data_IF_884623205185
#
_entry.id   IF_884623205185
#
_cell.length_a   1.000
_cell.length_b   1.000
_cell.length_c   1.000
_cell.angle_alpha   90.00
_cell.angle_beta   90.00
_cell.angle_gamma   90.00
#
_symmetry.space_group_name_H-M   'P 1'
#
loop_
_entity.id
_entity.type
_entity.pdbx_description
1 polymer ?
#
# COMPACT_ATOMS: atom_id res chain seq x y z
N UNK A 1 -22.97 2.55 -57.33
CA UNK A 1 -23.09 3.66 -56.86
C UNK A 1 -23.92 4.09 -55.94
N UNK A 2 -23.46 4.54 -54.48
CA UNK A 2 -23.89 4.70 -53.24
C UNK A 2 -25.07 4.41 -52.30
N UNK A 3 -24.70 4.22 -50.97
CA UNK A 3 -25.18 4.25 -49.63
C UNK A 3 -26.48 3.63 -49.61
N UNK A 4 -26.15 2.45 -49.15
CA UNK A 4 -26.71 2.10 -47.79
C UNK A 4 -25.63 1.89 -46.45
N UNK A 5 -26.24 2.04 -45.60
CA UNK A 5 -25.51 2.12 -43.99
C UNK A 5 -25.41 3.39 -43.20
N UNK A 6 -26.66 3.89 -42.34
CA UNK A 6 -26.19 4.01 -41.29
C UNK A 6 -25.47 5.64 -40.36
N UNK A 7 -26.66 6.04 -40.53
CA UNK A 7 -26.81 6.80 -39.13
C UNK A 7 -26.68 6.00 -38.04
N UNK A 8 -25.73 6.42 -37.19
CA UNK A 8 -25.74 6.13 -35.38
C UNK A 8 -24.42 6.88 -35.00
N UNK A 9 -24.44 8.29 -35.45
CA UNK A 9 -23.41 8.76 -34.42
C UNK A 9 -23.19 9.04 -33.40
N UNK A 10 -24.24 9.09 -32.11
CA UNK A 10 -24.64 9.25 -31.21
C UNK A 10 -25.00 8.41 -30.13
N UNK A 11 -23.92 7.57 -29.85
CA UNK A 11 -23.81 6.88 -28.99
C UNK A 11 -21.87 6.71 -28.21
N UNK A 12 -21.62 6.41 -29.16
CA UNK A 12 -20.11 6.54 -29.17
C UNK A 12 -19.09 7.31 -27.89
N UNK A 13 -19.58 8.37 -27.97
CA UNK A 13 -19.23 9.38 -26.93
C UNK A 13 -18.78 9.07 -25.44
N UNK A 14 -19.97 8.92 -25.03
CA UNK A 14 -20.72 8.65 -23.28
C UNK A 14 -19.75 7.50 -23.18
N UNK A 15 -19.38 6.32 -23.93
CA UNK A 15 -19.16 5.06 -23.56
C UNK A 15 -17.46 5.43 -22.95
N UNK A 16 -16.87 6.25 -24.31
CA UNK A 16 -15.48 6.27 -23.96
C UNK A 16 -14.94 7.51 -22.55
N UNK A 17 -16.07 7.74 -22.47
CA UNK A 17 -15.76 8.93 -21.02
C UNK A 17 -15.69 8.20 -19.98
N UNK A 18 -16.88 7.39 -19.89
CA UNK A 18 -16.84 6.58 -19.05
C UNK A 18 -16.49 5.71 -18.92
N UNK A 19 -15.39 4.94 -19.81
CA UNK A 19 -13.95 3.77 -20.00
C UNK A 19 -12.47 4.83 -19.44
N UNK A 20 -12.41 6.24 -20.13
CA UNK A 20 -11.59 6.76 -19.69
C UNK A 20 -11.24 7.22 -18.23
N UNK A 21 -12.47 7.26 -17.68
CA UNK A 21 -12.37 7.56 -16.40
C UNK A 21 -12.32 6.20 -15.51
N UNK A 22 -12.89 5.37 -15.78
CA UNK A 22 -12.77 4.02 -14.87
C UNK A 22 -11.26 3.20 -15.58
N UNK A 23 -10.64 3.96 -16.49
CA UNK A 23 -9.49 3.56 -16.71
C UNK A 23 -8.58 4.38 -16.38
N UNK A 24 -8.32 5.82 -15.99
CA UNK A 24 -8.08 6.61 -14.79
C UNK A 24 -7.90 6.04 -13.37
N UNK A 25 -9.02 5.74 -13.19
CA UNK A 25 -9.11 4.70 -11.83
C UNK A 25 -8.62 3.95 -11.90
N UNK A 26 -8.63 2.98 -12.98
CA UNK A 26 -7.54 1.79 -12.84
C UNK A 26 -6.38 2.03 -13.26
N UNK A 27 -5.92 2.65 -13.67
CA UNK A 27 -4.30 3.28 -13.89
C UNK A 27 -3.93 3.98 -12.47
N UNK A 28 -4.62 4.81 -11.73
CA UNK A 28 -4.96 5.41 -10.92
C UNK A 28 -4.17 4.61 -9.61
N UNK A 29 -5.08 3.62 -9.30
CA UNK A 29 -5.58 2.19 -8.65
C UNK A 29 -3.99 1.05 -8.84
N UNK A 30 -3.59 1.65 -10.36
CA UNK A 30 -2.24 0.13 -10.73
C UNK A 30 -1.11 1.28 -10.20
N UNK A 31 -1.15 2.35 -10.80
CA UNK A 31 0.34 2.76 -10.13
C UNK A 31 1.17 2.61 -8.98
N UNK A 32 0.05 3.11 -7.55
CA UNK A 32 0.31 2.88 -6.38
C UNK A 32 0.15 0.81 -6.19
N UNK A 33 -0.64 0.51 -6.89
CA UNK A 33 -0.52 -0.94 -6.44
C UNK A 33 0.55 -1.57 -6.77
N UNK A 34 1.36 -1.22 -7.97
CA UNK A 34 2.10 -1.94 -9.25
C UNK A 34 3.66 -1.24 -8.19
N UNK A 35 3.61 -0.19 -7.75
CA UNK A 35 4.48 0.32 -6.89
C UNK A 35 4.52 -0.37 -5.42
N UNK A 36 3.53 -0.73 -4.98
CA UNK A 36 3.49 -1.58 -3.36
C UNK A 36 3.21 -2.94 -3.68
N UNK A 37 2.94 -3.09 -4.73
CA UNK A 37 2.98 -4.93 -5.58
C UNK A 37 4.39 -5.31 -6.38
N UNK A 38 5.26 -4.38 -6.65
CA UNK A 38 6.23 -4.54 -7.31
C UNK A 38 7.25 -4.36 -6.12
N UNK A 39 7.12 -3.76 -5.01
CA UNK A 39 8.41 -3.62 -4.02
C UNK A 39 7.38 -4.88 -3.31
N UNK A 40 6.68 -5.75 -3.12
CA UNK A 40 6.04 -6.31 -2.18
C UNK A 40 6.28 -7.48 -3.31
N UNK A 41 6.29 -7.99 -4.54
CA UNK A 41 6.09 -9.26 -5.18
C UNK A 41 7.47 -9.32 -5.45
N UNK A 42 8.49 -8.49 -5.38
CA UNK A 42 10.01 -8.69 -5.87
C UNK A 42 10.39 -8.93 -4.68
N UNK A 43 10.50 -10.40 -3.57
CA UNK A 43 11.05 -10.57 -2.82
C UNK A 43 10.50 -10.63 -1.58
N UNK A 44 9.88 -12.07 -1.70
CA UNK A 44 9.65 -12.58 -0.21
C UNK A 44 10.91 -12.07 1.05
N UNK A 45 9.82 -11.71 1.81
CA UNK A 45 10.12 -12.08 3.84
C UNK A 45 11.33 -10.69 4.38
N UNK A 46 11.93 -9.69 3.20
CA UNK A 46 12.61 -8.62 3.80
C UNK A 46 13.03 -8.10 3.30
N UNK A 47 12.28 -6.74 3.30
CA UNK A 47 12.70 -5.54 2.26
C UNK A 47 13.83 -4.76 3.19
N UNK A 48 15.27 -4.96 2.21
CA UNK A 48 16.54 -4.28 2.99
C UNK A 48 16.35 -2.46 3.12
N UNK A 49 16.04 -2.53 4.57
CA UNK A 49 15.76 -0.68 4.64
C UNK A 49 17.47 -0.29 4.61
N UNK A 50 17.40 0.33 3.74
CA UNK A 50 18.75 0.71 3.19
C UNK A 50 18.33 1.84 3.91
N UNK A 51 19.07 3.20 4.99
CA UNK A 51 19.24 4.23 5.35
C UNK A 51 18.40 5.38 5.01
N UNK A 52 18.43 5.59 3.17
CA UNK A 52 17.84 6.26 1.89
C UNK A 52 16.65 5.87 1.84
N UNK A 53 15.84 4.46 2.04
CA UNK A 53 14.53 4.24 2.07
C UNK A 53 13.79 4.07 2.80
N UNK A 54 13.99 4.55 4.01
CA UNK A 54 13.05 3.97 5.24
C UNK A 54 11.82 5.10 5.01
N UNK A 55 12.06 6.73 4.35
CA UNK A 55 11.29 7.18 4.48
C UNK A 55 10.66 7.32 3.42
N UNK A 56 10.68 6.98 2.35
CA UNK A 56 9.84 6.69 1.37
C UNK A 56 9.20 5.10 1.17
N UNK A 57 9.52 4.53 2.11
CA UNK A 57 8.48 2.80 2.24
C UNK A 57 7.55 3.48 3.09
N UNK A 58 7.81 4.20 4.22
CA UNK A 58 6.62 4.98 5.46
C UNK A 58 5.71 6.03 4.46
N UNK A 59 6.48 6.57 3.61
CA UNK A 59 5.22 7.60 2.71
C UNK A 59 4.60 6.66 1.75
N UNK A 60 4.73 5.55 1.03
CA UNK A 60 4.14 4.68 0.30
C UNK A 60 3.19 3.73 1.07
N UNK A 61 3.58 3.33 2.43
CA UNK A 61 2.15 2.95 3.23
C UNK A 61 1.24 4.00 3.44
N UNK A 62 1.86 4.76 3.92
CA UNK A 62 1.35 5.93 4.79
C UNK A 62 -0.47 6.46 3.59
N UNK A 63 -0.07 6.21 2.17
CA UNK A 63 -0.94 6.34 1.09
C UNK A 63 -1.81 5.34 0.78
N UNK A 64 -0.95 4.34 1.08
CA UNK A 64 -1.83 2.99 0.65
C UNK A 64 -2.89 2.74 1.92
N UNK A 65 -2.17 2.95 2.97
CA UNK A 65 -3.87 3.02 4.32
C UNK A 65 -4.81 4.62 3.75
N UNK A 66 -4.32 5.37 3.33
CA UNK A 66 -5.60 6.32 2.99
C UNK A 66 -6.75 5.59 2.17
N UNK A 67 -5.90 4.61 1.23
CA UNK A 67 -6.95 4.00 -0.25
C UNK A 67 -7.41 2.69 0.57
N UNK A 68 -6.91 1.83 1.56
CA UNK A 68 -7.16 0.57 1.90
C UNK A 68 -6.67 0.73 3.68
N UNK A 69 -7.71 1.42 4.31
CA UNK A 69 -7.37 1.56 5.75
C UNK A 69 -7.77 0.26 6.04
N UNK A 70 -8.68 -1.22 5.74
CA UNK A 70 -8.85 -2.37 6.60
C UNK A 70 -7.80 -3.42 6.22
N UNK A 71 -6.85 -2.94 5.40
CA UNK A 71 -5.55 -3.95 4.92
C UNK A 71 -4.95 -3.86 5.80
N UNK A 72 -4.58 -4.68 6.60
CA UNK A 72 -3.44 -5.22 7.87
C UNK A 72 -2.09 -5.13 7.86
N UNK A 73 -1.94 -5.48 6.06
CA UNK A 73 -0.47 -5.46 5.47
C UNK A 73 0.51 -4.30 5.46
N UNK A 74 -0.38 -3.38 5.54
CA UNK A 74 0.11 -2.09 5.20
C UNK A 74 0.57 -1.20 6.09
N UNK A 75 -0.29 -1.81 8.01
CA UNK A 75 0.02 -1.19 8.98
C UNK A 75 1.24 -2.11 9.55
N UNK A 76 1.32 -3.57 8.93
CA UNK A 76 2.74 -4.66 9.64
C UNK A 76 3.98 -3.80 8.69
N UNK A 77 4.22 -3.43 7.09
CA UNK A 77 4.97 -3.62 6.39
C UNK A 77 6.05 -1.73 7.25
N UNK A 78 4.87 -1.19 7.40
CA UNK A 78 4.88 0.39 7.87
C UNK A 78 5.43 0.50 9.30
N UNK A 79 5.09 -0.49 10.39
CA UNK A 79 5.28 -0.61 11.73
C UNK A 79 6.79 -1.09 11.81
N UNK A 80 7.40 -1.76 10.88
CA UNK A 80 8.71 -2.63 10.55
C UNK A 80 9.61 -1.50 10.11
N UNK A 81 8.60 -0.59 8.95
CA UNK A 81 9.86 0.53 8.59
C UNK A 81 10.05 1.86 9.52
N UNK A 82 8.95 2.02 10.67
CA UNK A 82 9.30 3.10 11.97
C UNK A 82 10.31 2.48 12.88
N UNK A 83 10.18 0.82 12.69
CA UNK A 83 11.12 0.18 13.64
C UNK A 83 12.86 0.60 13.54
N UNK A 84 12.80 0.23 11.93
CA UNK A 84 14.06 0.99 11.59
C UNK A 84 14.80 2.29 11.28
N UNK A 85 13.42 2.81 11.44
CA UNK A 85 13.77 4.15 11.33
C UNK A 85 13.77 4.52 12.98
N UNK A 86 14.14 4.09 13.86
CA UNK A 86 13.92 3.66 15.13
C UNK A 86 12.78 5.15 15.91
N UNK A 87 11.73 5.40 14.97
CA UNK A 87 10.15 5.68 15.24
C UNK A 87 9.58 4.45 16.40
N UNK A 88 9.91 4.59 17.14
CA UNK A 88 9.06 3.19 18.17
C UNK A 88 7.87 3.28 18.44
N UNK A 89 7.62 4.32 18.77
CA UNK A 89 6.14 4.23 19.31
C UNK A 89 5.17 4.44 17.90
N UNK A 90 5.36 5.07 16.89
CA UNK A 90 4.40 4.88 15.79
C UNK A 90 4.83 3.65 15.05
N UNK A 91 5.77 2.43 15.54
CA UNK A 91 5.75 1.48 15.32
C UNK A 91 4.91 0.35 16.13
N UNK A 92 4.96 1.14 17.24
CA UNK A 92 3.46 -0.11 18.19
C UNK A 92 2.28 0.41 17.91
N UNK A 93 1.81 1.81 17.14
CA UNK A 93 0.80 2.34 16.72
C UNK A 93 0.56 1.73 15.78
N UNK A 94 2.06 0.71 14.85
CA UNK A 94 1.06 -0.37 13.54
C UNK A 94 0.90 -1.87 14.19
N UNK A 95 1.91 -1.97 15.52
CA UNK A 95 1.28 -3.27 15.33
C UNK A 95 0.33 -3.10 16.43
N UNK A 96 -0.23 -2.38 16.89
CA UNK A 96 -1.66 -2.55 17.82
C UNK A 96 -2.57 -2.63 16.60
N UNK A 97 -2.68 -1.10 15.61
CA UNK A 97 -3.70 -1.92 14.52
C UNK A 97 -3.36 -2.64 13.95
N UNK A 98 -2.57 -3.51 13.68
CA UNK A 98 -2.51 -4.86 12.45
C UNK A 98 -3.17 -6.35 13.19
N UNK A 99 -2.38 -6.05 14.70
CA UNK A 99 -3.40 -7.11 15.37
C UNK A 99 -4.92 -7.20 15.86
N UNK A 100 -5.12 -5.87 15.74
CA UNK A 100 -6.62 -5.74 15.86
C UNK A 100 -7.57 -6.48 14.66
N UNK A 101 -6.76 -6.41 13.76
CA UNK A 101 -6.95 -6.64 12.17
C UNK A 101 -6.53 -8.27 11.63
N UNK A 102 -6.54 -8.88 13.46
CA UNK A 102 -6.15 -10.53 12.88
C UNK A 102 -4.47 -10.57 12.74
N UNK A 103 -3.36 -9.96 12.84
CA UNK A 103 -1.98 -9.87 11.92
C UNK A 103 -1.42 -10.00 13.06
N UNK A 104 -0.34 -11.41 12.71
CA UNK A 104 0.44 -11.70 13.94
C UNK A 104 1.79 -11.32 13.65
N UNK A 105 2.71 -10.41 14.18
CA UNK A 105 4.25 -9.96 13.78
C UNK A 105 4.79 -11.12 14.70
N UNK A 106 6.17 -11.54 13.96
CA UNK A 106 7.04 -12.40 14.30
C UNK A 106 7.20 -11.87 16.02
N UNK A 107 7.38 -13.12 16.61
CA UNK A 107 8.02 -12.52 18.37
C UNK A 107 9.26 -12.10 18.84
N UNK A 108 9.94 -12.44 17.74
CA UNK A 108 11.57 -11.51 17.62
C UNK A 108 11.47 -10.67 17.34
N UNK A 109 10.61 -10.19 16.57
CA UNK A 109 10.40 -8.59 16.14
C UNK A 109 9.62 -7.94 17.09
N UNK A 110 8.84 -8.72 17.97
CA UNK A 110 7.92 -7.94 19.23
C UNK A 110 8.83 -7.54 20.24
N UNK A 111 9.80 -8.76 20.69
CA UNK A 111 10.66 -8.38 21.77
C UNK A 111 11.83 -7.51 21.40
N UNK A 112 12.29 -7.31 19.87
CA UNK A 112 13.24 -6.25 19.55
C UNK A 112 12.83 -4.92 19.89
N UNK A 113 11.52 -5.03 19.25
CA UNK A 113 10.85 -3.37 19.39
C UNK A 113 10.12 -3.15 20.96
N UNK A 114 10.25 -4.31 21.52
CA UNK A 114 10.17 -3.99 23.48
C UNK A 114 11.78 -3.35 23.98
N UNK A 115 12.08 -4.25 23.76
CA UNK A 115 13.88 -4.05 24.58
C UNK A 115 14.13 -2.51 23.71
N UNK A 116 13.93 -2.02 22.35
CA UNK A 116 14.46 -1.07 21.55
C UNK A 116 13.47 0.09 22.21
N UNK A 117 12.42 0.22 22.57
CA UNK A 117 11.54 1.26 22.77
C UNK A 117 11.25 1.33 24.34
N UNK A 118 12.39 0.44 25.52
CA UNK A 118 12.25 0.52 26.68
C UNK A 118 10.77 0.23 27.68
N UNK A 119 10.13 -0.57 26.85
CA UNK A 119 8.91 -0.70 27.65
C UNK A 119 9.15 -1.63 28.06
N UNK A 120 8.78 -1.97 29.51
CA UNK A 120 8.84 -3.11 30.33
C UNK A 120 7.74 -4.14 30.02
N UNK A 121 7.55 -5.38 30.33
CA UNK A 121 6.89 -6.78 29.75
C UNK A 121 5.97 -6.43 30.70
#
# INVERSE_FOLDING_TARGET
MKKILVLLCLGLIGCTAAMKESRARLQATEKPRLAVEAKTTAKTKYIPFEENDIDSIISVFSEAIKDRPNFAGFYYNRGIAYFYKKDYDKSWLDVYKAESMGCKFNVDFIKSLRKASGRKE
#
